data_IF_528655472021
#
_entry.id   IF_528655472021
#
_cell.length_a   1.000
_cell.length_b   1.000
_cell.length_c   1.000
_cell.angle_alpha   90.00
_cell.angle_beta   90.00
_cell.angle_gamma   90.00
#
_symmetry.space_group_name_H-M   'P 1'
#
loop_
_entity.id
_entity.type
_entity.pdbx_description
1 polymer ?
#
# COMPACT_ATOMS: atom_id res chain seq x y z
N UNK A 1 8.65 -6.86 -10.66
CA UNK A 1 7.87 -6.71 -9.45
C UNK A 1 8.84 -6.74 -8.00
N UNK A 2 8.35 -5.67 -6.86
CA UNK A 2 8.86 -5.42 -5.87
C UNK A 2 8.81 -6.92 -5.02
N UNK A 3 9.67 -6.99 -4.26
CA UNK A 3 10.03 -8.05 -3.07
C UNK A 3 8.40 -7.56 -1.61
N UNK A 4 8.39 -8.58 -1.58
CA UNK A 4 7.75 -8.70 -0.09
C UNK A 4 7.98 -7.70 1.14
N UNK A 5 9.21 -7.58 0.85
CA UNK A 5 10.35 -6.88 1.83
C UNK A 5 10.10 -5.22 1.47
N UNK A 6 10.06 -5.09 -0.25
CA UNK A 6 10.41 -3.95 -0.73
C UNK A 6 8.86 -2.79 -0.61
N UNK A 7 7.73 -3.65 -0.66
CA UNK A 7 6.24 -3.66 -0.76
C UNK A 7 6.33 -3.31 0.46
N UNK A 8 6.40 -4.10 1.92
CA UNK A 8 6.16 -3.53 3.12
C UNK A 8 7.09 -2.43 4.06
N UNK A 9 8.51 -2.17 3.10
CA UNK A 9 8.91 -0.67 2.93
C UNK A 9 8.24 0.39 2.85
N UNK A 10 7.46 0.15 1.78
CA UNK A 10 6.57 1.21 0.67
C UNK A 10 5.40 1.58 1.60
N UNK A 11 4.92 0.47 2.07
CA UNK A 11 3.62 0.75 2.93
C UNK A 11 3.62 1.66 4.00
N UNK A 12 4.76 0.97 4.83
CA UNK A 12 5.18 1.68 6.48
C UNK A 12 5.97 3.10 6.03
N UNK A 13 6.20 3.49 5.17
CA UNK A 13 6.67 4.84 4.74
C UNK A 13 5.29 5.87 4.58
N UNK A 14 4.28 5.22 3.93
CA UNK A 14 2.92 5.65 3.83
C UNK A 14 2.22 5.74 5.03
N UNK A 15 2.49 5.01 5.83
CA UNK A 15 2.18 5.72 7.60
C UNK A 15 2.62 6.54 7.82
N UNK A 16 3.87 6.75 7.99
CA UNK A 16 5.21 7.42 8.36
C UNK A 16 4.19 8.99 8.27
N UNK A 17 4.58 9.22 6.72
CA UNK A 17 4.32 10.15 5.92
C UNK A 17 2.91 10.72 5.99
N UNK A 18 2.20 9.80 5.81
CA UNK A 18 0.45 10.85 6.36
C UNK A 18 0.29 10.37 7.06
N UNK A 19 0.80 9.64 8.54
CA UNK A 19 0.00 9.42 9.72
C UNK A 19 -1.63 9.02 9.83
N UNK A 20 -1.57 7.75 8.58
CA UNK A 20 -2.77 6.42 8.22
C UNK A 20 -3.31 6.30 9.66
N UNK A 21 -4.49 6.72 10.11
CA UNK A 21 -4.93 5.66 11.17
C UNK A 21 -5.18 4.23 11.01
N UNK A 22 -4.57 3.31 11.61
CA UNK A 22 -4.69 1.55 11.44
C UNK A 22 -6.09 1.56 11.69
N UNK A 23 -6.72 2.07 12.32
CA UNK A 23 -7.97 1.99 12.07
C UNK A 23 -9.42 2.04 11.12
N UNK A 24 -8.46 2.54 10.43
CA UNK A 24 -9.67 3.11 8.80
C UNK A 24 -10.05 1.96 8.01
N UNK A 25 -10.73 1.79 7.27
CA UNK A 25 -11.01 0.93 6.12
C UNK A 25 -9.97 1.62 5.26
N UNK A 26 -9.43 0.65 4.47
CA UNK A 26 -9.08 0.62 3.38
C UNK A 26 -9.68 0.19 2.88
N UNK A 27 -10.56 -0.80 2.48
CA UNK A 27 -11.45 -1.25 1.67
C UNK A 27 -12.27 -2.44 1.89
N UNK A 28 -13.18 -2.17 1.45
CA UNK A 28 -14.32 -2.82 1.98
C UNK A 28 -15.07 -3.20 0.23
N UNK A 29 -15.18 -4.73 0.35
CA UNK A 29 -15.91 -5.18 -0.85
C UNK A 29 -16.73 -6.56 -0.45
N UNK A 30 -18.17 -6.02 -0.39
CA UNK A 30 -19.19 -6.43 0.25
C UNK A 30 -19.11 -7.08 1.71
N UNK A 31 -18.62 -8.68 2.33
CA UNK A 31 -18.53 -8.22 3.14
C UNK A 31 -17.02 -8.20 3.58
N UNK A 32 -16.40 -8.41 2.76
CA UNK A 32 -14.61 -8.38 3.10
C UNK A 32 -14.70 -6.66 3.65
N UNK A 33 -13.89 -6.45 4.82
CA UNK A 33 -13.19 -5.51 5.39
C UNK A 33 -11.99 -5.35 5.81
N UNK A 34 -11.10 -4.78 4.90
CA UNK A 34 -9.26 -4.61 5.37
C UNK A 34 -9.46 -3.43 5.68
N UNK A 35 -8.85 -3.36 7.03
CA UNK A 35 -8.21 -1.92 7.08
C UNK A 35 -6.78 -1.38 7.11
N UNK A 36 -6.54 -0.15 7.06
CA UNK A 36 -5.55 -0.26 6.85
C UNK A 36 -4.19 -0.75 7.61
N UNK A 37 -4.43 -1.16 8.58
CA UNK A 37 -3.93 -1.72 10.27
C UNK A 37 -3.57 -3.20 9.53
N UNK A 38 -4.23 -3.89 8.26
CA UNK A 38 -4.44 -5.26 8.25
C UNK A 38 -2.59 -5.19 6.88
N UNK A 39 -3.10 -4.12 6.07
CA UNK A 39 -1.64 -4.04 4.83
C UNK A 39 -0.75 -4.97 4.89
N UNK A 40 -0.09 -4.77 6.42
CA UNK A 40 1.02 -5.35 6.28
C UNK A 40 1.29 -6.18 6.87
N UNK A 41 0.50 -7.23 7.57
CA UNK A 41 -0.17 -8.74 7.88
C UNK A 41 -0.11 -9.49 6.89
N UNK A 42 -1.15 -8.63 5.76
CA UNK A 42 -1.01 -9.40 4.40
C UNK A 42 -0.29 -9.53 3.75
N UNK A 43 0.63 -8.58 3.55
CA UNK A 43 1.83 -8.79 3.17
C UNK A 43 2.94 -10.03 3.47
N UNK A 44 3.08 -9.62 4.76
CA UNK A 44 4.05 -10.62 5.54
C UNK A 44 3.51 -12.16 5.73
N UNK A 45 2.22 -12.18 5.53
CA UNK A 45 1.75 -13.98 5.45
C UNK A 45 1.38 -14.30 4.26
N UNK A 46 1.94 -13.26 3.26
CA UNK A 46 1.31 -13.42 1.61
C UNK A 46 0.23 -14.31 1.17
N UNK A 47 -1.00 -13.88 1.99
CA UNK A 47 -2.59 -14.17 1.51
C UNK A 47 -3.01 -13.11 0.34
N UNK A 48 -3.92 -13.84 -0.50
CA UNK A 48 -4.31 -13.67 -1.49
C UNK A 48 -4.72 -12.08 -1.90
N UNK A 49 -4.66 -11.36 -0.32
CA UNK A 49 -5.19 -10.01 -0.52
C UNK A 49 -4.06 -9.74 -0.53
N UNK A 50 -2.92 -10.04 0.34
CA UNK A 50 -1.38 -9.28 0.10
C UNK A 50 -0.53 -9.52 -1.24
N UNK A 51 -0.91 -10.42 -1.95
CA UNK A 51 -0.63 -11.24 -3.20
C UNK A 51 -1.22 -9.89 -4.36
N UNK A 52 -2.63 -9.39 -4.32
CA UNK A 52 -2.83 -8.32 -4.92
C UNK A 52 -2.20 -7.45 -4.83
N UNK A 53 -2.42 -6.70 -3.27
CA UNK A 53 -1.42 -5.48 -2.76
C UNK A 53 -0.42 -5.17 -3.38
N UNK A 54 0.39 -6.38 -3.20
CA UNK A 54 2.02 -6.59 -3.98
C UNK A 54 2.01 -6.15 -5.22
N UNK A 55 1.03 -6.67 -6.23
CA UNK A 55 0.95 -5.99 -7.77
C UNK A 55 0.78 -5.23 -7.73
N UNK A 56 -0.37 -4.23 -6.72
CA UNK A 56 -0.92 -3.09 -6.73
C UNK A 56 0.03 -2.10 -6.22
N UNK A 57 1.00 -2.33 -5.53
CA UNK A 57 2.36 -1.21 -5.37
C UNK A 57 3.64 -1.68 -6.10
N UNK A 58 3.79 -2.67 -6.62
CA UNK A 58 4.30 -2.90 -7.35
C UNK A 58 4.49 -1.40 -8.76
N UNK A 59 3.01 -1.73 -9.69
CA UNK A 59 2.28 -0.86 -10.30
C UNK A 59 2.76 0.00 -9.74
N UNK A 60 2.18 0.87 -8.98
CA UNK A 60 1.98 1.98 -8.26
C UNK A 60 3.65 3.00 -8.49
N UNK A 61 4.78 2.04 -8.13
CA UNK A 61 5.79 2.39 -8.04
C UNK A 61 6.48 2.76 -9.43
N UNK A 62 6.49 1.95 -10.23
CA UNK A 62 6.87 1.87 -11.92
C UNK A 62 6.08 2.74 -12.18
N UNK A 63 4.53 3.33 -12.77
CA UNK A 63 3.93 4.56 -12.69
C UNK A 63 4.66 5.88 -12.11
N UNK A 64 4.44 6.08 -10.82
CA UNK A 64 5.32 6.95 -10.04
C UNK A 64 6.89 7.08 -10.86
N UNK A 65 7.71 6.12 -10.82
CA UNK A 65 9.16 5.93 -11.96
C UNK A 65 8.71 6.67 -13.23
N UNK A 66 8.40 6.13 -13.80
CA UNK A 66 8.28 6.45 -15.48
C UNK A 66 7.72 7.92 -15.66
N UNK A 67 6.46 8.83 -14.67
CA UNK A 67 6.70 9.74 -14.61
C UNK A 67 7.28 11.27 -14.32
N UNK A 68 8.63 10.79 -13.64
CA UNK A 68 9.87 11.92 -13.10
C UNK A 68 8.84 12.20 -11.85
N UNK A 69 7.98 12.12 -11.57
CA UNK A 69 6.92 12.90 -10.36
C UNK A 69 8.00 13.34 -9.37
N UNK A 70 8.44 14.56 -8.80
CA UNK A 70 9.04 15.32 -8.11
C UNK A 70 8.25 15.59 -7.48
N UNK A 71 7.89 15.23 -6.40
CA UNK A 71 6.33 15.54 -5.50
C UNK A 71 5.03 15.81 -5.85
N UNK A 72 4.01 15.21 -5.29
CA UNK A 72 2.82 15.19 -6.20
C UNK A 72 2.01 14.65 -4.81
N UNK A 73 2.15 14.77 -3.46
CA UNK A 73 0.56 14.64 -3.07
C UNK A 73 0.81 16.25 -2.01
N UNK A 74 1.00 17.62 -2.77
CA UNK A 74 0.84 18.55 -1.75
C UNK A 74 -0.25 19.69 -2.74
N UNK A 75 -1.20 20.43 -2.28
CA UNK A 75 -2.11 20.71 -2.59
C UNK A 75 -3.11 19.78 -2.78
N UNK A 76 -4.39 19.85 -2.25
CA UNK A 76 -5.03 20.77 -1.54
C UNK A 76 -5.62 21.16 -0.18
#
# INVERSE_FOLDING_TARGET
>A
LLTKEEAIAEVTRWFERYQIDRNQIFVRMGELVVRYGDLIPHLERETDEGRLLLRAISRGRVIRRQRGFPGGIDRV
#
